data_IF_884653139950
#
_entry.id   IF_884653139950
#
_cell.length_a   1.000
_cell.length_b   1.000
_cell.length_c   1.000
_cell.angle_alpha   90.00
_cell.angle_beta   90.00
_cell.angle_gamma   90.00
#
_symmetry.space_group_name_H-M   'P 1'
#
loop_
_entity.id
_entity.type
_entity.pdbx_description
1 polymer ?
#
# COMPACT_ATOMS: atom_id res chain seq x y z
N UNK A 1 -44.18 13.56 -19.25
CA UNK A 1 -43.06 13.28 -18.69
C UNK A 1 -42.02 14.23 -18.39
N UNK A 2 -40.98 13.24 -17.83
CA UNK A 2 -39.61 14.27 -17.65
C UNK A 2 -38.63 13.35 -18.07
N UNK A 3 -38.13 14.10 -19.16
CA UNK A 3 -36.91 13.49 -19.36
C UNK A 3 -35.49 14.59 -19.16
N UNK A 4 -34.50 14.15 -18.18
CA UNK A 4 -33.54 14.25 -17.52
C UNK A 4 -32.04 14.45 -18.93
N UNK A 5 -31.67 15.48 -19.00
CA UNK A 5 -30.17 16.01 -20.17
C UNK A 5 -28.96 16.38 -19.97
N UNK A 6 -28.60 15.32 -19.42
CA UNK A 6 -26.78 15.65 -19.31
C UNK A 6 -26.27 16.45 -20.67
N UNK A 7 -25.79 17.73 -21.15
CA UNK A 7 -25.62 18.41 -22.23
C UNK A 7 -24.13 18.46 -22.60
N UNK A 8 -23.51 17.64 -21.59
CA UNK A 8 -21.84 17.90 -21.66
C UNK A 8 -21.79 19.13 -21.24
N UNK A 9 -20.20 19.51 -21.46
CA UNK A 9 -19.68 20.01 -20.54
C UNK A 9 -18.94 21.72 -21.35
N UNK A 10 -20.02 21.59 -22.35
CA UNK A 10 -20.50 22.87 -22.99
C UNK A 10 -19.28 22.71 -24.55
N UNK A 11 -19.11 21.90 -25.19
CA UNK A 11 -19.37 21.71 -26.92
C UNK A 11 -20.04 20.40 -27.53
N UNK A 12 -20.34 21.27 -28.71
CA UNK A 12 -21.80 20.57 -29.38
C UNK A 12 -21.42 18.99 -29.60
N UNK A 13 -20.25 18.57 -29.74
CA UNK A 13 -19.90 17.43 -29.98
C UNK A 13 -19.71 16.46 -28.37
N UNK A 14 -19.50 16.96 -27.36
CA UNK A 14 -19.83 16.15 -26.22
C UNK A 14 -21.28 15.83 -25.81
N UNK A 15 -22.26 16.71 -26.86
CA UNK A 15 -23.82 15.84 -26.57
C UNK A 15 -24.00 14.88 -27.20
N UNK A 16 -24.20 13.94 -26.48
CA UNK A 16 -24.83 12.40 -26.80
C UNK A 16 -26.28 12.56 -27.93
N UNK A 17 -26.66 11.63 -28.64
CA UNK A 17 -27.13 11.71 -29.61
C UNK A 17 -28.59 11.08 -29.17
N UNK A 18 -28.85 10.65 -27.73
CA UNK A 18 -29.71 10.38 -27.13
C UNK A 18 -30.50 11.66 -26.64
N UNK A 19 -29.31 12.67 -26.09
CA UNK A 19 -30.07 13.79 -25.57
C UNK A 19 -30.43 14.44 -26.63
N UNK A 20 -29.66 14.85 -27.78
CA UNK A 20 -30.03 15.62 -29.25
C UNK A 20 -31.70 15.42 -29.54
N UNK A 21 -31.95 14.10 -29.36
CA UNK A 21 -33.07 13.16 -29.58
C UNK A 21 -34.49 14.19 -28.96
N UNK A 22 -33.85 13.92 -27.52
CA UNK A 22 -34.73 14.10 -26.50
C UNK A 22 -35.27 15.49 -26.50
N UNK A 23 -34.59 16.11 -26.88
CA UNK A 23 -34.48 17.90 -26.57
C UNK A 23 -35.09 18.08 -27.90
N UNK A 24 -34.63 17.61 -29.45
CA UNK A 24 -35.74 17.67 -30.63
C UNK A 24 -37.07 17.30 -30.59
N UNK A 25 -37.54 16.55 -29.41
CA UNK A 25 -38.77 16.03 -29.57
C UNK A 25 -39.94 16.44 -28.21
N UNK A 26 -39.28 17.06 -27.23
CA UNK A 26 -39.57 17.70 -26.08
C UNK A 26 -41.05 19.09 -26.63
N UNK A 27 -41.47 19.14 -25.50
CA UNK A 27 -42.47 20.22 -25.31
C UNK A 27 -42.07 20.88 -25.15
N UNK A 28 -41.37 21.71 -23.85
CA UNK A 28 -40.34 22.00 -22.96
C UNK A 28 -39.42 21.96 -22.96
N UNK A 29 -38.09 22.79 -23.08
CA UNK A 29 -37.16 22.91 -22.02
C UNK A 29 -36.92 23.74 -20.41
N UNK A 30 -36.71 22.95 -20.02
CA UNK A 30 -36.63 23.51 -18.17
C UNK A 30 -35.10 23.96 -18.04
N UNK A 31 -34.30 24.77 -18.04
CA UNK A 31 -32.43 24.97 -17.50
C UNK A 31 -32.58 26.07 -16.99
N UNK A 32 -31.03 26.51 -16.75
CA UNK A 32 -30.86 27.91 -16.72
C UNK A 32 -30.14 28.62 -17.95
N UNK A 33 -30.96 29.78 -18.02
CA UNK A 33 -30.53 30.34 -19.68
C UNK A 33 -29.37 30.08 -20.48
N UNK A 34 -28.28 30.20 -19.63
CA UNK A 34 -26.68 30.32 -19.89
C UNK A 34 -26.83 28.68 -20.67
N UNK A 35 -27.53 27.58 -20.45
CA UNK A 35 -27.53 26.43 -21.25
C UNK A 35 -28.55 26.10 -22.34
N UNK A 36 -29.34 27.32 -22.70
CA UNK A 36 -30.00 26.81 -23.96
C UNK A 36 -29.06 27.22 -25.19
N UNK A 37 -28.12 28.04 -25.37
CA UNK A 37 -26.92 28.25 -26.12
C UNK A 37 -26.78 27.15 -26.70
N UNK A 38 -26.45 25.87 -26.14
CA UNK A 38 -25.72 24.61 -26.41
C UNK A 38 -26.87 23.80 -27.30
N UNK A 39 -28.16 23.73 -26.82
CA UNK A 39 -29.12 23.04 -27.41
C UNK A 39 -30.30 23.94 -28.43
N UNK A 40 -30.06 24.96 -28.45
CA UNK A 40 -31.22 26.11 -29.45
C UNK A 40 -30.95 25.74 -31.13
N UNK A 41 -29.47 24.86 -31.51
CA UNK A 41 -29.47 24.47 -33.28
C UNK A 41 -30.54 23.35 -33.06
N UNK A 42 -30.74 22.14 -32.16
CA UNK A 42 -31.55 21.05 -32.15
C UNK A 42 -32.90 21.38 -31.47
N UNK A 43 -33.51 22.60 -31.25
CA UNK A 43 -34.70 22.69 -30.87
C UNK A 43 -35.78 22.59 -31.85
N UNK A 44 -36.54 21.68 -31.56
CA UNK A 44 -37.99 22.10 -32.50
C UNK A 44 -38.38 23.55 -32.69
N UNK A 45 -39.31 23.59 -33.94
CA UNK A 45 -39.64 25.03 -34.21
C UNK A 45 -41.36 25.18 -32.80
N UNK A 46 -41.16 26.04 -32.14
CA UNK A 46 -42.07 26.16 -31.10
C UNK A 46 -41.80 25.15 -29.72
N UNK A 47 -41.00 24.99 -29.66
CA UNK A 47 -40.67 24.52 -28.32
C UNK A 47 -40.13 25.54 -27.37
N UNK A 48 -41.05 25.52 -26.36
CA UNK A 48 -40.82 26.22 -25.17
C UNK A 48 -39.65 26.08 -24.29
N UNK A 49 -38.58 27.63 -23.98
CA UNK A 49 -37.60 27.53 -23.13
C UNK A 49 -37.71 28.06 -21.82
N UNK A 50 -37.90 27.49 -20.81
CA UNK A 50 -38.23 27.89 -19.16
C UNK A 50 -37.00 28.59 -18.69
N UNK A 51 -36.35 29.55 -18.08
CA UNK A 51 -36.19 30.01 -17.37
C UNK A 51 -35.74 29.99 -16.02
N UNK A 52 -35.42 29.42 -14.92
CA UNK A 52 -35.29 30.02 -13.49
C UNK A 52 -34.06 30.37 -13.10
N UNK A 53 -33.63 30.81 -13.73
CA UNK A 53 -32.30 31.72 -12.69
C UNK A 53 -31.43 30.94 -12.27
N UNK A 54 -29.90 31.33 -11.89
CA UNK A 54 -29.12 30.65 -11.42
C UNK A 54 -29.62 30.45 -9.67
N UNK A 55 -29.10 29.32 -9.08
CA UNK A 55 -29.53 28.61 -7.46
C UNK A 55 -30.78 28.50 -7.32
N UNK A 56 -31.77 28.28 -8.10
CA UNK A 56 -32.75 27.82 -8.07
C UNK A 56 -33.36 26.70 -8.56
N UNK A 57 -32.62 25.68 -8.25
CA UNK A 57 -32.98 24.55 -8.99
C UNK A 57 -33.73 23.42 -8.46
N UNK A 58 -34.11 24.03 -7.12
CA UNK A 58 -35.86 23.17 -6.66
C UNK A 58 -37.25 23.78 -6.96
N UNK A 59 -36.79 25.15 -7.56
CA UNK A 59 -37.73 26.35 -8.39
C UNK A 59 -37.91 25.56 -9.94
N UNK A 60 -36.72 25.07 -10.31
CA UNK A 60 -36.37 24.39 -11.56
C UNK A 60 -37.56 22.79 -11.81
N UNK A 61 -36.93 22.17 -10.68
CA UNK A 61 -37.74 20.82 -10.73
C UNK A 61 -39.23 21.08 -10.20
N UNK A 62 -39.84 21.84 -9.94
CA UNK A 62 -41.10 22.32 -9.20
C UNK A 62 -41.74 22.57 -10.80
N UNK A 63 -40.96 23.37 -11.39
CA UNK A 63 -41.86 24.14 -12.38
C UNK A 63 -41.85 22.57 -14.00
N UNK A 64 -40.79 21.81 -13.83
CA UNK A 64 -40.50 20.43 -14.64
C UNK A 64 -41.71 19.47 -14.53
N UNK A 65 -42.11 19.41 -12.75
CA UNK A 65 -43.40 18.54 -12.87
C UNK A 65 -44.53 19.32 -12.74
N UNK A 66 -44.82 20.75 -12.93
CA UNK A 66 -46.53 21.46 -13.11
C UNK A 66 -46.28 21.06 -14.41
N UNK A 67 -45.36 21.48 -15.34
CA UNK A 67 -45.77 21.23 -16.93
C UNK A 67 -45.90 19.64 -17.00
N UNK A 68 -45.37 18.84 -16.33
CA UNK A 68 -45.72 17.37 -17.05
C UNK A 68 -46.45 16.74 -16.27
N UNK A 69 -47.30 17.39 -15.09
CA UNK A 69 -48.69 17.35 -14.66
C UNK A 69 -49.81 18.06 -15.69
N UNK A 70 -49.29 18.95 -16.54
CA UNK A 70 -49.98 19.35 -17.44
C UNK A 70 -50.28 18.42 -18.62
N UNK A 71 -49.59 17.43 -19.11
CA UNK A 71 -49.22 16.30 -19.86
C UNK A 71 -48.44 16.77 -21.11
N UNK A 72 -47.54 17.60 -20.76
CA UNK A 72 -46.56 18.08 -21.88
C UNK A 72 -45.07 16.66 -21.74
N UNK A 73 -44.32 16.92 -22.21
CA UNK A 73 -42.89 16.21 -22.51
C UNK A 73 -41.63 17.38 -21.72
N UNK A 74 -41.77 17.29 -20.79
CA UNK A 74 -40.37 18.23 -20.36
C UNK A 74 -39.25 17.51 -20.27
N UNK A 75 -38.21 18.52 -20.97
CA UNK A 75 -36.86 18.27 -20.83
C UNK A 75 -35.64 19.22 -19.88
N UNK A 76 -35.45 18.44 -18.80
CA UNK A 76 -34.66 19.27 -17.95
C UNK A 76 -32.89 18.80 -18.00
N UNK A 77 -32.32 20.21 -18.28
CA UNK A 77 -31.24 20.20 -19.11
C UNK A 77 -30.38 20.60 -17.87
N UNK A 78 -29.24 19.77 -17.85
CA UNK A 78 -28.24 19.97 -16.66
C UNK A 78 -27.26 19.74 -17.38
N UNK A 79 -25.43 21.16 -17.06
CA UNK A 79 -24.44 21.01 -17.85
C UNK A 79 -23.81 19.70 -17.78
N UNK A 80 -22.78 19.18 -18.12
CA UNK A 80 -22.42 17.83 -17.48
C UNK A 80 -22.67 16.86 -17.97
N UNK A 81 -22.55 15.99 -16.77
CA UNK A 81 -23.84 14.74 -16.50
C UNK A 81 -25.02 15.39 -15.43
N UNK A 82 -25.92 14.95 -15.44
CA UNK A 82 -27.34 15.36 -14.74
C UNK A 82 -27.23 14.52 -13.30
N UNK A 83 -26.56 13.28 -13.81
CA UNK A 83 -26.46 12.40 -12.25
C UNK A 83 -25.55 12.65 -11.24
N UNK A 84 -24.09 13.49 -11.95
CA UNK A 84 -23.18 13.69 -11.04
C UNK A 84 -23.18 15.56 -10.49
N UNK A 85 -23.15 15.57 -9.87
CA UNK A 85 -23.90 17.10 -8.97
C UNK A 85 -24.53 17.82 -9.48
N UNK A 86 -25.43 17.20 -10.42
CA UNK A 86 -26.78 18.11 -11.21
C UNK A 86 -28.41 17.56 -11.32
N UNK A 87 -28.74 17.58 -11.86
CA UNK A 87 -30.41 18.17 -11.26
C UNK A 87 -31.00 16.19 -11.40
N UNK A 88 -30.49 15.48 -11.28
CA UNK A 88 -31.38 13.70 -11.39
C UNK A 88 -31.52 13.53 -10.12
N UNK A 89 -30.66 13.75 -8.99
CA UNK A 89 -31.18 13.28 -7.37
C UNK A 89 -32.23 14.38 -7.14
N UNK A 90 -32.36 15.67 -7.32
CA UNK A 90 -33.63 16.43 -6.99
C UNK A 90 -34.54 15.79 -7.19
N UNK A 91 -34.95 16.31 -8.83
CA UNK A 91 -36.27 15.72 -9.70
C UNK A 91 -36.67 14.08 -8.55
N UNK A 92 -35.61 13.14 -8.32
CA UNK A 92 -36.17 11.46 -8.05
C UNK A 92 -36.69 12.22 -6.49
N UNK A 93 -35.94 13.08 -5.84
CA UNK A 93 -36.50 13.60 -4.49
C UNK A 93 -37.74 13.99 -4.62
N UNK A 94 -37.92 15.62 -5.67
CA UNK A 94 -39.43 15.55 -5.72
C UNK A 94 -40.48 14.52 -5.67
N UNK A 95 -39.83 14.12 -7.02
CA UNK A 95 -41.11 12.50 -7.25
C UNK A 95 -41.38 12.12 -5.99
N UNK A 96 -40.81 11.65 -4.90
CA UNK A 96 -41.10 10.72 -3.66
C UNK A 96 -41.48 11.92 -2.33
N UNK A 97 -41.33 12.94 -2.77
CA UNK A 97 -41.67 14.00 -1.80
C UNK A 97 -43.12 14.35 -2.15
N UNK A 98 -43.64 14.73 -3.50
CA UNK A 98 -44.80 14.56 -3.94
C UNK A 98 -45.77 13.57 -4.53
N UNK A 99 -45.39 12.08 -4.11
CA UNK A 99 -45.93 11.01 -4.24
C UNK A 99 -46.33 10.61 -5.51
N UNK A 100 -45.36 11.58 -6.95
CA UNK A 100 -45.54 11.77 -8.30
C UNK A 100 -45.76 10.65 -8.51
N UNK A 101 -46.76 10.37 -9.86
CA UNK A 101 -46.77 8.94 -10.89
C UNK A 101 -46.07 9.43 -12.10
N UNK A 102 -45.62 10.80 -12.31
CA UNK A 102 -44.83 11.32 -13.29
C UNK A 102 -43.56 10.46 -14.29
N UNK A 103 -43.73 9.57 -15.00
CA UNK A 103 -42.19 8.96 -15.80
C UNK A 103 -41.34 9.79 -15.83
N UNK A 104 -39.82 9.49 -15.43
CA UNK A 104 -38.66 9.49 -15.61
C UNK A 104 -37.62 9.19 -15.74
N UNK A 105 -37.11 9.74 -17.17
CA UNK A 105 -36.38 9.24 -17.95
C UNK A 105 -34.88 9.89 -17.89
N UNK A 106 -33.92 9.57 -17.97
CA UNK A 106 -32.37 9.93 -17.70
C UNK A 106 -31.51 9.77 -18.82
N UNK A 107 -31.03 10.70 -19.20
CA UNK A 107 -29.82 10.43 -20.39
C UNK A 107 -28.45 11.44 -20.14
N UNK A 108 -27.13 10.33 -19.95
CA UNK A 108 -26.29 10.46 -19.27
C UNK A 108 -25.44 11.47 -19.95
N UNK A 109 -24.58 12.40 -19.77
CA UNK A 109 -24.07 13.71 -20.47
C UNK A 109 -22.49 13.29 -19.78
N UNK A 110 -21.21 13.83 -20.82
CA UNK A 110 -20.11 14.13 -20.65
C UNK A 110 -19.82 14.71 -19.45
N UNK A 111 -19.52 13.84 -18.41
CA UNK A 111 -19.26 15.12 -17.38
C UNK A 111 -18.02 16.04 -17.37
N UNK A 112 -17.81 17.12 -17.08
CA UNK A 112 -16.48 17.90 -17.09
C UNK A 112 -15.32 17.24 -16.29
N UNK A 113 -15.15 16.31 -15.78
CA UNK A 113 -14.12 15.72 -14.98
C UNK A 113 -13.69 15.10 -16.13
N UNK A 114 -14.26 13.95 -16.98
CA UNK A 114 -13.92 13.17 -18.04
C UNK A 114 -13.51 14.04 -19.07
N UNK A 115 -14.25 15.30 -19.37
CA UNK A 115 -13.71 15.76 -20.19
C UNK A 115 -12.38 16.77 -19.98
N UNK A 116 -12.36 17.11 -18.76
CA UNK A 116 -10.81 17.56 -18.37
C UNK A 116 -9.25 16.36 -18.06
N UNK A 117 -10.37 14.85 -17.89
CA UNK A 117 -9.06 14.11 -18.18
C UNK A 117 -8.62 13.61 -19.69
N UNK A 118 -9.33 13.75 -20.05
CA UNK A 118 -8.91 13.87 -22.15
C UNK A 118 -8.16 14.37 -22.33
N UNK A 119 -8.62 16.09 -21.72
CA UNK A 119 -7.50 17.05 -22.03
C UNK A 119 -6.10 16.99 -21.50
N UNK A 120 -6.11 16.32 -20.25
CA UNK A 120 -5.00 15.91 -19.59
C UNK A 120 -4.10 14.99 -19.93
N UNK A 121 -5.10 14.03 -20.54
CA UNK A 121 -4.25 12.78 -21.08
C UNK A 121 -4.95 11.31 -20.43
N UNK A 122 -4.66 10.81 -19.76
CA UNK A 122 -4.95 9.07 -18.66
C UNK A 122 -5.06 9.30 -17.59
N UNK A 123 -5.04 10.59 -16.89
CA UNK A 123 -5.13 10.64 -15.28
C UNK A 123 -5.98 9.86 -14.28
N UNK A 124 -7.17 9.33 -14.83
CA UNK A 124 -8.27 8.38 -14.29
C UNK A 124 -7.99 7.19 -14.71
N UNK A 125 -6.97 6.33 -15.60
CA UNK A 125 -6.81 5.13 -16.13
C UNK A 125 -6.73 4.37 -14.91
N UNK A 126 -6.66 4.40 -13.43
CA UNK A 126 -7.02 3.49 -12.06
C UNK A 126 -8.06 4.15 -11.39
N UNK A 127 -8.23 3.64 -10.29
CA UNK A 127 -9.14 3.84 -9.35
C UNK A 127 -9.09 5.16 -9.06
N UNK A 128 -10.13 5.87 -8.91
CA UNK A 128 -10.56 7.40 -8.69
C UNK A 128 -11.72 7.53 -8.08
N UNK A 129 -11.78 9.24 -7.65
CA UNK A 129 -13.20 9.25 -6.92
C UNK A 129 -13.36 10.92 -6.76
N UNK A 130 -14.55 11.29 -6.86
CA UNK A 130 -15.14 12.27 -6.80
C UNK A 130 -15.30 13.09 -6.08
N UNK A 131 -15.42 14.40 -5.42
CA UNK A 131 -15.20 15.15 -4.73
C UNK A 131 -15.79 16.66 -5.01
N UNK A 132 -17.24 17.19 -4.49
CA UNK A 132 -17.43 18.74 -4.32
C UNK A 132 -17.27 19.21 -3.57
N UNK A 133 -16.40 19.99 -3.45
CA UNK A 133 -15.44 21.05 -2.48
C UNK A 133 -17.20 22.18 -1.61
N UNK A 134 -18.43 22.02 -2.96
CA UNK A 134 -19.36 22.81 -2.34
C UNK A 134 -19.93 22.47 -0.92
N UNK A 135 -19.99 23.36 0.10
CA UNK A 135 -20.61 23.37 1.51
C UNK A 135 -21.50 23.68 1.48
N UNK A 136 -22.53 24.19 0.69
CA UNK A 136 -23.90 24.41 0.92
C UNK A 136 -24.71 23.47 1.07
N UNK A 137 -24.83 22.30 0.91
CA UNK A 137 -25.26 21.14 1.29
C UNK A 137 -25.09 19.83 1.99
N UNK A 138 -23.39 19.78 2.09
CA UNK A 138 -22.75 19.30 2.43
C UNK A 138 -21.94 20.00 4.27
N UNK A 139 -22.03 19.98 5.07
CA UNK A 139 -21.08 20.43 5.78
C UNK A 139 -19.48 20.22 5.81
N UNK A 140 -18.91 21.17 5.95
CA UNK A 140 -17.43 20.90 5.80
C UNK A 140 -16.89 19.91 6.32
N UNK A 141 -17.15 19.47 7.38
CA UNK A 141 -16.29 18.37 8.27
C UNK A 141 -16.81 17.07 7.60
N UNK A 142 -17.86 17.09 6.89
CA UNK A 142 -18.13 15.78 5.62
C UNK A 142 -16.98 15.64 4.89
N UNK A 143 -17.38 16.78 4.10
CA UNK A 143 -16.20 16.85 2.61
C UNK A 143 -14.82 16.79 3.64
N UNK A 144 -14.43 17.29 4.47
CA UNK A 144 -12.91 17.14 4.93
C UNK A 144 -12.54 15.05 5.37
N UNK A 145 -13.42 14.84 5.75
CA UNK A 145 -13.43 13.72 5.81
C UNK A 145 -13.10 12.39 4.96
N UNK A 146 -13.82 13.13 3.63
CA UNK A 146 -14.02 12.58 2.55
C UNK A 146 -12.38 12.82 1.78
N UNK A 147 -12.33 14.19 2.13
CA UNK A 147 -10.86 14.43 1.65
C UNK A 147 -9.66 13.84 1.80
N UNK A 148 -9.43 13.02 3.26
CA UNK A 148 -8.71 12.41 4.29
C UNK A 148 -8.46 11.05 3.50
N UNK A 149 -9.88 10.57 3.41
CA UNK A 149 -10.16 8.95 3.28
C UNK A 149 -9.82 9.02 1.85
N UNK A 150 -9.91 9.99 0.54
CA UNK A 150 -9.21 9.82 -0.61
C UNK A 150 -7.55 9.73 -0.87
N UNK A 151 -6.99 10.74 -0.15
CA UNK A 151 -5.68 10.64 0.20
C UNK A 151 -5.04 9.73 0.65
N UNK A 152 -5.40 9.31 1.90
CA UNK A 152 -5.18 8.02 2.70
C UNK A 152 -5.56 6.56 1.85
N UNK A 153 -6.61 6.15 1.09
CA UNK A 153 -6.74 6.01 0.11
C UNK A 153 -5.83 5.61 -0.92
N UNK A 154 -4.93 6.54 -1.61
CA UNK A 154 -4.49 6.85 -3.06
C UNK A 154 -5.20 6.70 -3.67
N UNK A 155 -6.36 6.97 -4.19
CA UNK A 155 -7.58 7.42 -5.28
C UNK A 155 -6.86 8.70 -6.32
N UNK A 156 -6.57 8.48 -7.24
CA UNK A 156 -6.80 9.24 -8.19
C UNK A 156 -8.09 10.91 -7.67
N UNK A 157 -7.58 11.75 -7.46
CA UNK A 157 -9.20 12.70 -6.95
C UNK A 157 -9.48 13.90 -7.92
N UNK A 158 -10.73 14.03 -8.93
CA UNK A 158 -11.63 14.76 -9.27
C UNK A 158 -11.98 15.38 -8.26
N UNK A 159 -12.33 17.06 -8.14
CA UNK A 159 -11.79 18.20 -7.16
C UNK A 159 -13.25 19.48 -8.24
N UNK A 160 -14.69 18.94 -7.80
CA UNK A 160 -15.68 20.01 -8.13
C UNK A 160 -15.84 20.94 -7.50
N UNK A 161 -16.45 22.35 -7.98
CA UNK A 161 -16.80 23.28 -7.15
C UNK A 161 -15.05 23.67 -6.13
N UNK A 162 -14.31 24.04 -7.07
CA UNK A 162 -12.84 24.28 -6.18
C UNK A 162 -13.04 25.54 -5.22
N UNK A 163 -13.44 26.50 -5.75
CA UNK A 163 -12.94 27.57 -5.17
C UNK A 163 -14.37 28.58 -5.85
N UNK A 164 -15.02 29.08 -4.55
CA UNK A 164 -15.43 30.32 -5.10
C UNK A 164 -15.30 31.97 -4.02
N UNK A 165 -15.98 32.70 -4.51
CA UNK A 165 -15.52 34.02 -3.43
C UNK A 165 -16.06 34.14 -1.97
N UNK A 166 -16.69 33.03 -1.38
CA UNK A 166 -16.97 33.10 -0.33
C UNK A 166 -16.35 31.45 0.44
N UNK A 167 -15.62 31.19 -0.25
CA UNK A 167 -15.12 29.78 -0.12
C UNK A 167 -13.73 29.21 -1.11
N UNK A 168 -12.62 29.83 -0.40
CA UNK A 168 -11.39 29.98 -0.94
C UNK A 168 -10.69 28.89 0.09
N UNK A 169 -10.43 29.34 1.60
CA UNK A 169 -9.58 28.62 2.24
C UNK A 169 -9.89 27.19 2.22
N UNK A 170 -11.20 26.14 2.04
CA UNK A 170 -11.17 24.95 2.18
C UNK A 170 -10.22 23.98 0.71
N UNK A 171 -9.83 25.44 -0.09
CA UNK A 171 -8.76 24.46 -0.86
C UNK A 171 -7.08 23.93 -0.85
N UNK A 172 -6.96 25.27 0.29
CA UNK A 172 -6.07 25.28 0.56
C UNK A 172 -5.68 24.03 1.91
N UNK A 173 -6.57 23.68 2.43
CA UNK A 173 -6.63 22.90 3.38
C UNK A 173 -6.97 21.17 2.52
N UNK A 174 -7.58 21.35 1.65
CA UNK A 174 -7.81 20.07 0.93
C UNK A 174 -5.56 19.47 0.49
N UNK A 175 -4.80 20.80 0.27
CA UNK A 175 -3.90 20.66 -0.15
C UNK A 175 -2.46 20.60 0.67
N UNK A 176 -3.39 20.84 1.80
CA UNK A 176 -2.29 20.65 2.83
C UNK A 176 -2.53 19.32 3.46
N UNK A 177 -3.52 18.36 3.13
CA UNK A 177 -4.00 16.68 3.45
C UNK A 177 -3.39 16.03 2.80
N UNK A 178 -3.44 16.19 1.29
CA UNK A 178 -2.73 15.52 0.05
C UNK A 178 -1.60 15.38 0.23
N UNK A 179 -0.43 17.00 -0.03
CA UNK A 179 0.85 16.89 0.62
C UNK A 179 1.27 16.26 1.99
N UNK A 180 0.43 15.46 2.97
CA UNK A 180 0.75 15.25 4.21
C UNK A 180 0.89 13.26 3.65
N UNK A 181 0.04 13.24 2.72
CA UNK A 181 0.02 11.87 2.08
C UNK A 181 0.71 11.25 0.82
N UNK A 182 1.32 12.30 0.12
CA UNK A 182 1.80 12.09 -1.14
C UNK A 182 3.12 13.04 -1.67
N UNK A 183 4.14 12.60 -2.31
CA UNK A 183 5.18 13.08 -2.92
C UNK A 183 4.61 14.22 -3.24
N UNK A 184 5.37 14.98 -3.56
CA UNK A 184 5.34 16.80 -3.66
C UNK A 184 5.33 16.67 -5.34
N UNK A 185 5.74 15.33 -6.13
CA UNK A 185 6.18 15.32 -7.32
C UNK A 185 4.72 14.80 -8.23
N UNK A 186 4.09 14.81 -7.01
CA UNK A 186 2.52 13.85 -7.93
C UNK A 186 2.26 15.43 -8.80
N UNK A 187 1.48 14.52 -9.53
CA UNK A 187 1.20 15.49 -10.99
C UNK A 187 -0.07 15.61 -10.03
N UNK A 188 -0.51 17.46 -10.66
CA UNK A 188 -2.05 17.86 -10.40
C UNK A 188 -2.37 18.47 -11.60
N UNK A 189 -3.23 18.05 -12.36
CA UNK A 189 -3.65 18.38 -13.47
C UNK A 189 -5.18 19.64 -13.51
N UNK A 190 -5.43 20.73 -13.84
CA UNK A 190 -6.60 21.60 -14.20
C UNK A 190 -6.79 21.79 -15.27
N UNK A 191 -8.61 22.22 -15.27
CA UNK A 191 -8.49 22.52 -16.61
C UNK A 191 -9.77 23.77 -16.51
N UNK A 192 -9.37 24.89 -16.53
CA UNK A 192 -10.57 25.62 -16.90
C UNK A 192 -11.63 25.96 -17.95
N UNK A 193 -13.02 25.86 -17.52
CA UNK A 193 -13.78 25.57 -18.44
C UNK A 193 -13.66 24.90 -19.61
N UNK A 194 -13.57 23.57 -19.30
CA UNK A 194 -13.23 22.68 -20.15
C UNK A 194 -14.33 22.37 -21.29
N UNK A 195 -14.01 22.25 -22.14
CA UNK A 195 -15.17 22.33 -23.61
C UNK A 195 -15.34 23.24 -24.18
N UNK A 196 -15.11 24.61 -23.43
CA UNK A 196 -15.45 25.82 -23.80
C UNK A 196 -14.19 26.57 -24.50
N UNK A 197 -15.02 27.45 -25.30
CA UNK A 197 -13.62 28.70 -26.07
C UNK A 197 -12.69 28.97 -25.05
N UNK A 198 -13.31 29.59 -23.52
CA UNK A 198 -11.96 29.68 -22.99
C UNK A 198 -11.32 28.64 -22.30
N UNK A 199 -11.05 27.62 -22.96
CA UNK A 199 -10.74 26.52 -22.02
C UNK A 199 -9.06 26.82 -21.68
N UNK A 200 -8.65 26.77 -20.55
CA UNK A 200 -7.26 26.38 -20.27
C UNK A 200 -7.05 25.06 -19.62
N UNK A 201 -5.67 24.50 -20.07
CA UNK A 201 -5.16 23.26 -19.11
C UNK A 201 -4.01 23.67 -18.97
N UNK A 202 -3.74 23.12 -17.58
CA UNK A 202 -2.38 23.35 -16.69
C UNK A 202 -2.32 21.80 -16.24
N UNK A 203 -0.85 21.24 -16.18
CA UNK A 203 -0.19 20.64 -15.44
C UNK A 203 0.86 20.88 -14.85
N UNK A 204 1.25 20.47 -13.46
CA UNK A 204 1.75 21.15 -12.04
C UNK A 204 1.79 19.90 -10.93
N UNK A 205 3.03 19.73 -10.26
CA UNK A 205 3.02 19.05 -9.40
C UNK A 205 2.01 19.56 -7.99
N UNK A 206 2.13 18.18 -7.03
CA UNK A 206 1.15 18.60 -5.89
C UNK A 206 2.17 19.78 -4.83
N UNK A 207 3.61 19.91 -5.15
CA UNK A 207 4.81 21.07 -4.27
C UNK A 207 4.00 22.06 -5.27
N UNK A 208 4.30 22.33 -6.73
CA UNK A 208 3.60 23.91 -7.12
C UNK A 208 2.64 23.90 -7.11
N UNK A 209 1.63 23.22 -6.97
CA UNK A 209 0.34 23.89 -7.34
C UNK A 209 -0.23 24.80 -6.24
N UNK A 210 -0.78 25.77 -7.14
CA UNK A 210 -0.99 27.41 -6.05
C UNK A 210 -2.71 27.39 -6.40
N UNK A 211 -3.56 27.31 -5.57
CA UNK A 211 -4.80 27.87 -5.36
C UNK A 211 -5.43 28.62 -5.56
N UNK A 212 -4.84 30.03 -5.79
CA UNK A 212 -4.84 31.44 -6.64
C UNK A 212 -5.49 30.84 -7.87
N UNK A 213 -4.78 29.84 -9.02
CA UNK A 213 -4.88 29.37 -10.46
C UNK A 213 -6.00 29.29 -10.46
N UNK A 214 -6.88 28.94 -9.16
CA UNK A 214 -8.33 28.16 -9.99
C UNK A 214 -9.26 28.60 -9.63
N UNK A 215 -10.92 28.51 -10.56
CA UNK A 215 -11.74 29.12 -9.67
C UNK A 215 -12.94 28.35 -10.08
N UNK A 216 -14.62 28.61 -9.64
CA UNK A 216 -15.55 27.90 -9.51
C UNK A 216 -15.74 26.77 -10.89
N UNK A 217 -14.94 27.73 -12.25
CA UNK A 217 -15.08 26.83 -13.69
C UNK A 217 -13.92 25.92 -13.85
N UNK A 218 -13.09 25.85 -12.60
CA UNK A 218 -12.17 24.93 -13.07
C UNK A 218 -12.38 23.29 -12.68
N UNK A 219 -11.97 22.12 -13.29
CA UNK A 219 -11.83 20.73 -12.71
C UNK A 219 -10.45 21.03 -12.22
N UNK A 220 -9.92 20.07 -10.96
CA UNK A 220 -8.56 19.47 -10.77
C UNK A 220 -8.75 18.72 -10.52
N UNK A 221 -7.66 17.63 -10.60
CA UNK A 221 -7.32 16.47 -10.75
C UNK A 221 -5.96 16.49 -10.11
N UNK A 222 -6.38 15.59 -8.74
CA UNK A 222 -4.87 14.76 -8.43
C UNK A 222 -4.49 13.63 -8.46
N UNK A 223 -3.06 13.57 -8.74
CA UNK A 223 -2.76 12.33 -8.69
C UNK A 223 -2.36 10.62 -7.79
N UNK A 224 -2.38 10.19 -8.17
CA UNK A 224 -1.52 9.17 -7.13
C UNK A 224 -0.47 8.93 -6.91
N UNK A 225 -0.27 7.69 -6.18
CA UNK A 225 1.48 7.25 -5.55
C UNK A 225 1.91 6.88 -7.54
N UNK A 226 1.42 6.62 -8.17
CA UNK A 226 1.75 5.54 -9.42
C UNK A 226 1.55 6.85 -10.94
N UNK A 227 1.26 7.77 -10.02
CA UNK A 227 0.76 9.14 -11.20
C UNK A 227 1.86 9.49 -11.73
N UNK A 228 2.71 10.13 -12.63
CA UNK A 228 3.25 11.36 -13.40
C UNK A 228 3.05 11.88 -14.61
N UNK A 229 3.49 12.72 -14.89
CA UNK A 229 3.92 13.68 -15.99
C UNK A 229 4.89 12.90 -16.90
N UNK A 230 4.37 13.08 -18.08
CA UNK A 230 5.69 12.71 -19.49
C UNK A 230 4.44 13.63 -20.90
N UNK A 231 5.97 14.40 -21.46
CA UNK A 231 5.92 15.27 -22.49
C UNK A 231 4.33 16.16 -22.51
N UNK A 232 3.83 16.87 -21.70
CA UNK A 232 3.02 17.66 -21.23
C UNK A 232 1.49 16.36 -20.93
N UNK A 233 1.33 15.36 -21.08
CA UNK A 233 1.01 14.63 -20.83
C UNK A 233 0.28 13.94 -18.93
N UNK A 234 -0.42 14.04 -18.42
CA UNK A 234 -0.91 13.51 -16.75
C UNK A 234 -1.32 11.51 -17.50
N UNK A 235 -0.27 10.93 -16.52
CA UNK A 235 -0.63 9.76 -16.83
C UNK A 235 -0.97 8.61 -15.63
N UNK A 236 -1.81 8.15 -15.18
CA UNK A 236 -2.16 7.32 -14.04
C UNK A 236 -1.87 6.13 -14.57
N UNK A 237 -1.20 5.11 -14.53
CA UNK A 237 -0.74 3.98 -15.54
C UNK A 237 -1.66 2.70 -14.78
N UNK A 238 -2.00 1.82 -15.45
CA UNK A 238 -2.78 0.62 -15.22
C UNK A 238 -1.91 -1.08 -14.52
N UNK A 239 -0.59 -0.27 -14.93
CA UNK A 239 0.15 -1.37 -14.70
C UNK A 239 0.59 -2.65 -15.35
N UNK A 240 0.13 -1.86 -17.16
CA UNK A 240 0.36 -3.09 -18.10
C UNK A 240 2.02 -3.38 -18.20
N UNK A 241 2.24 -1.75 -18.17
CA UNK A 241 4.01 -1.53 -18.47
C UNK A 241 4.70 -1.25 -17.10
N UNK A 242 4.58 -2.26 -16.03
CA UNK A 242 5.50 -1.98 -14.89
C UNK A 242 6.90 -2.48 -15.88
N UNK A 243 7.73 -1.09 -15.34
CA UNK A 243 9.05 -1.04 -15.39
C UNK A 243 9.44 -2.07 -14.74
N UNK A 244 10.23 -2.85 -15.55
CA UNK A 244 10.77 -4.52 -14.63
C UNK A 244 12.10 -3.86 -13.41
N UNK A 245 11.88 -2.60 -12.90
CA UNK A 245 12.66 -2.54 -12.02
C UNK A 245 13.44 -3.25 -10.82
N UNK A 246 12.28 -4.30 -10.88
CA UNK A 246 12.37 -5.76 -10.17
C UNK A 246 12.20 -6.71 -10.78
N UNK A 247 12.93 -6.80 -11.86
CA UNK A 247 12.91 -8.10 -12.73
C UNK A 247 14.67 -7.79 -13.03
N UNK A 248 15.35 -7.45 -12.25
CA UNK A 248 16.99 -8.59 -12.58
C UNK A 248 16.79 -9.75 -13.37
N UNK A 249 16.84 -10.11 -14.59
CA UNK A 249 17.08 -11.18 -15.14
C UNK A 249 16.79 -12.81 -14.19
N UNK A 250 17.32 -12.77 -13.21
CA UNK A 250 17.96 -14.19 -12.05
C UNK A 250 17.43 -14.30 -11.04
N UNK A 251 16.23 -13.33 -10.71
CA UNK A 251 15.23 -13.64 -9.49
C UNK A 251 14.43 -14.90 -9.77
N UNK A 252 14.59 -15.81 -8.94
CA UNK A 252 13.69 -16.86 -8.68
C UNK A 252 12.58 -16.31 -8.00
N UNK A 253 11.31 -16.90 -8.40
CA UNK A 253 9.66 -16.21 -7.60
C UNK A 253 9.81 -16.60 -6.05
N UNK A 254 10.45 -17.70 -5.57
CA UNK A 254 10.93 -16.89 -3.82
C UNK A 254 11.62 -16.01 -3.36
N UNK A 255 12.96 -15.98 -4.08
CA UNK A 255 13.43 -14.38 -4.18
C UNK A 255 12.85 -13.20 -3.91
N UNK A 256 11.80 -13.10 -5.26
CA UNK A 256 10.97 -12.04 -5.27
C UNK A 256 9.90 -11.72 -4.11
N UNK A 257 9.47 -13.20 -3.88
CA UNK A 257 8.60 -13.10 -2.88
C UNK A 257 9.21 -12.49 -1.62
N UNK A 258 10.20 -13.29 -1.21
CA UNK A 258 11.38 -12.86 0.46
C UNK A 258 11.52 -11.03 0.14
N UNK A 259 11.58 -10.46 -1.19
CA UNK A 259 12.23 -9.12 -0.94
C UNK A 259 11.10 -8.29 -0.62
N UNK A 260 9.87 -8.46 -1.51
CA UNK A 260 8.49 -8.03 -0.68
C UNK A 260 8.46 -8.02 0.45
N UNK A 261 8.45 -9.25 0.92
CA UNK A 261 8.24 -9.36 2.64
C UNK A 261 8.85 -8.34 3.48
N UNK A 262 10.17 -8.58 3.01
CA UNK A 262 11.45 -7.46 3.82
C UNK A 262 11.15 -6.56 3.62
N UNK A 263 10.68 -5.69 2.85
CA UNK A 263 10.17 -4.31 2.28
C UNK A 263 8.99 -3.84 2.69
N UNK A 264 7.82 -5.24 3.07
CA UNK A 264 6.75 -4.80 4.25
C UNK A 264 7.12 -4.64 5.52
N UNK A 265 7.68 -6.10 6.20
CA UNK A 265 7.98 -5.79 7.34
C UNK A 265 9.06 -4.43 7.86
N UNK A 266 10.03 -4.29 7.11
CA UNK A 266 10.60 -2.58 7.09
C UNK A 266 9.49 -2.11 7.39
N UNK A 267 8.89 -1.56 6.74
CA UNK A 267 7.39 -0.47 7.42
C UNK A 267 7.03 -0.08 7.93
N UNK A 268 6.73 -1.76 8.81
CA UNK A 268 5.44 -1.98 9.81
C UNK A 268 6.55 -1.88 11.14
N UNK A 269 7.80 -2.03 11.11
CA UNK A 269 8.98 -2.04 12.23
C UNK A 269 8.55 -0.51 12.66
N UNK A 270 8.37 -0.47 14.42
CA UNK A 270 8.25 0.50 15.26
C UNK A 270 9.59 1.48 14.84
N UNK A 271 10.86 0.83 14.73
CA UNK A 271 12.32 1.54 14.70
C UNK A 271 12.90 0.88 13.95
N UNK A 272 12.87 1.26 12.08
CA UNK A 272 13.10 0.75 11.12
C UNK A 272 14.66 1.35 10.98
N UNK A 273 15.16 2.52 11.88
CA UNK A 273 16.59 3.12 11.83
C UNK A 273 17.64 2.43 12.84
N UNK A 274 17.34 1.19 12.73
CA UNK A 274 18.68 0.51 13.62
C UNK A 274 19.96 0.21 12.42
N UNK A 275 21.13 -0.49 13.20
CA UNK A 275 22.32 -0.99 12.65
C UNK A 275 21.87 -2.36 11.87
N UNK A 276 21.85 -2.07 10.58
CA UNK A 276 21.99 -3.61 9.20
C UNK A 276 22.73 -5.18 9.55
N UNK A 277 23.09 -4.68 10.74
CA UNK A 277 23.96 -6.04 11.29
C UNK A 277 22.93 -6.53 11.91
N UNK A 278 21.71 -5.79 12.99
CA UNK A 278 20.31 -5.95 14.19
C UNK A 278 19.55 -6.20 13.10
N UNK A 279 19.26 -5.43 12.36
CA UNK A 279 17.90 -5.30 11.21
C UNK A 279 17.76 -6.37 10.38
N UNK A 280 18.94 -7.18 9.72
CA UNK A 280 19.19 -8.26 8.81
C UNK A 280 18.31 -9.43 9.36
N UNK A 281 19.06 -10.14 10.56
CA UNK A 281 18.71 -11.23 11.24
C UNK A 281 17.30 -11.12 12.13
N UNK A 282 16.86 -9.57 12.19
CA UNK A 282 15.45 -9.35 12.23
C UNK A 282 14.49 -9.63 11.61
N UNK A 283 14.55 -8.82 10.28
CA UNK A 283 13.80 -8.99 9.07
C UNK A 283 13.84 -10.87 8.85
N UNK A 284 14.46 -11.35 9.05
CA UNK A 284 14.93 -12.68 8.94
C UNK A 284 13.92 -13.61 9.71
N UNK A 285 13.92 -13.75 11.55
CA UNK A 285 13.00 -13.37 12.15
C UNK A 285 11.30 -12.99 12.31
N UNK A 286 11.06 -12.65 11.76
CA UNK A 286 9.72 -11.68 11.53
C UNK A 286 9.58 -12.38 10.23
N UNK A 287 9.79 -12.44 8.84
CA UNK A 287 9.53 -13.14 8.06
C UNK A 287 8.71 -14.62 8.46
N UNK A 288 10.27 -15.02 9.26
CA UNK A 288 9.62 -16.84 9.64
C UNK A 288 8.75 -16.82 10.80
N UNK A 289 8.14 -16.04 11.73
CA UNK A 289 7.37 -16.17 12.24
C UNK A 289 6.12 -15.53 12.18
N UNK A 290 6.12 -14.29 11.34
CA UNK A 290 4.91 -13.12 11.28
C UNK A 290 4.91 -12.61 12.51
N UNK A 291 5.58 -12.74 13.06
CA UNK A 291 5.68 -11.78 14.44
C UNK A 291 6.32 -10.73 14.93
N UNK A 292 5.76 -9.47 15.58
CA UNK A 292 6.78 -8.59 15.59
C UNK A 292 7.16 -8.57 16.58
N UNK A 293 7.22 -9.11 17.82
CA UNK A 293 7.20 -9.42 18.77
C UNK A 293 8.95 -9.64 18.82
N UNK A 294 9.33 -10.45 17.97
CA UNK A 294 10.93 -9.96 17.40
C UNK A 294 11.56 -8.80 17.73
N UNK A 295 11.21 -7.77 17.53
CA UNK A 295 11.27 -6.53 17.44
C UNK A 295 12.33 -6.59 19.49
N UNK A 296 11.75 -6.97 20.15
CA UNK A 296 11.70 -7.27 21.66
C UNK A 296 12.26 -8.55 22.04
N UNK A 297 12.53 -9.49 21.40
CA UNK A 297 12.92 -10.44 21.65
C UNK A 297 14.28 -11.07 21.15
N UNK A 298 14.67 -10.34 20.03
CA UNK A 298 16.05 -10.28 19.31
C UNK A 298 17.15 -9.35 20.25
N UNK A 299 17.81 -10.92 20.61
CA UNK A 299 18.82 -10.11 21.55
C UNK A 299 20.00 -10.21 20.94
N UNK A 300 21.13 -9.64 20.38
CA UNK A 300 22.48 -9.78 19.83
C UNK A 300 23.54 -9.05 20.76
N UNK A 301 24.76 -9.60 20.96
CA UNK A 301 25.59 -8.93 21.23
C UNK A 301 26.48 -7.94 20.03
N UNK A 302 26.71 -6.59 19.83
CA UNK A 302 27.06 -6.10 19.40
C UNK A 302 27.97 -5.99 18.18
N UNK A 303 27.44 -5.75 17.24
CA UNK A 303 28.01 -6.68 15.54
C UNK A 303 28.07 -8.20 15.44
N UNK A 304 27.18 -9.29 16.26
CA UNK A 304 27.26 -10.25 16.11
C UNK A 304 27.10 -10.94 14.75
N UNK A 305 26.15 -10.66 13.81
CA UNK A 305 25.82 -10.90 12.68
C UNK A 305 26.99 -10.67 11.88
N UNK A 306 27.64 -9.50 11.72
CA UNK A 306 28.77 -9.22 11.42
C UNK A 306 30.26 -9.97 11.58
N UNK A 307 30.38 -9.99 12.72
CA UNK A 307 31.80 -10.50 13.35
C UNK A 307 31.63 -12.61 12.59
N UNK A 308 30.06 -12.68 12.92
CA UNK A 308 30.51 -14.05 12.58
C UNK A 308 30.26 -14.31 11.04
N UNK A 309 29.41 -13.69 10.31
CA UNK A 309 29.75 -13.66 8.97
C UNK A 309 31.02 -12.95 8.45
N UNK A 310 31.87 -12.22 9.06
CA UNK A 310 33.27 -12.34 9.10
C UNK A 310 33.55 -13.33 8.79
N UNK A 311 33.99 -14.26 10.19
CA UNK A 311 34.07 -16.08 10.45
C UNK A 311 34.12 -16.97 9.00
N UNK A 312 32.84 -16.29 7.98
CA UNK A 312 31.97 -17.16 7.22
C UNK A 312 32.84 -16.72 6.09
N UNK A 313 33.19 -15.67 5.68
CA UNK A 313 33.71 -14.62 4.58
C UNK A 313 35.16 -14.78 4.21
N UNK A 314 36.23 -15.13 5.90
CA UNK A 314 37.44 -15.47 6.01
C UNK A 314 37.43 -17.29 5.75
N UNK A 315 36.33 -18.03 5.72
CA UNK A 315 36.53 -19.25 5.42
C UNK A 315 37.12 -19.86 6.61
N UNK A 316 37.05 -18.98 7.83
CA UNK A 316 37.43 -19.76 9.26
C UNK A 316 36.71 -20.76 9.58
N UNK A 317 35.18 -20.54 9.21
CA UNK A 317 33.83 -21.12 10.30
C UNK A 317 33.73 -22.39 9.05
N UNK A 318 33.91 -23.51 9.16
CA UNK A 318 34.23 -24.82 8.62
C UNK A 318 32.30 -25.82 8.99
N UNK A 319 32.07 -25.27 10.19
CA UNK A 319 30.94 -26.83 10.72
C UNK A 319 30.12 -25.81 11.54
N UNK A 320 28.60 -25.83 11.38
CA UNK A 320 27.54 -25.68 11.87
C UNK A 320 27.05 -27.10 12.45
N UNK A 321 27.39 -27.30 13.93
CA UNK A 321 26.27 -27.88 15.04
C UNK A 321 24.64 -27.25 15.40
N UNK A 322 24.00 -28.20 14.88
CA UNK A 322 22.93 -27.94 15.42
C UNK A 322 21.94 -28.94 16.66
N UNK A 323 20.95 -28.61 17.38
CA UNK A 323 20.72 -29.07 18.57
C UNK A 323 20.14 -30.64 18.26
N UNK A 324 18.74 -30.09 16.98
CA UNK A 324 18.02 -31.47 16.52
C UNK A 324 18.25 -31.05 14.33
N UNK A 325 17.48 -31.98 14.28
CA UNK A 325 18.10 -31.98 12.58
C UNK A 325 16.89 -31.18 12.33
N UNK A 326 15.75 -31.16 12.94
CA UNK A 326 15.01 -30.13 12.23
C UNK A 326 15.63 -29.01 11.56
N UNK A 327 16.18 -28.31 12.88
CA UNK A 327 17.26 -27.20 12.59
C UNK A 327 18.10 -26.76 12.03
N UNK A 328 19.06 -28.50 11.25
CA UNK A 328 19.50 -28.49 10.25
C UNK A 328 18.97 -28.42 9.10
N UNK A 329 17.55 -29.69 9.07
CA UNK A 329 16.95 -29.14 7.35
C UNK A 329 16.59 -28.04 7.35
N UNK A 330 16.09 -26.88 8.11
CA UNK A 330 15.98 -25.43 7.53
C UNK A 330 16.99 -24.37 7.27
N UNK A 331 18.47 -25.33 7.28
CA UNK A 331 19.84 -24.35 6.87
C UNK A 331 20.08 -24.22 5.22
N UNK A 332 19.92 -23.38 4.52
CA UNK A 332 20.21 -23.39 3.16
C UNK A 332 20.99 -23.99 2.74
N UNK A 333 20.85 -25.37 1.72
CA UNK A 333 21.76 -25.87 1.02
C UNK A 333 22.67 -25.27 0.15
N UNK A 334 21.54 -24.67 -0.48
CA UNK A 334 22.83 -23.68 -1.88
C UNK A 334 24.36 -22.97 -1.01
N UNK A 335 23.33 -21.90 0.62
CA UNK A 335 24.55 -21.50 0.63
C UNK A 335 25.60 -22.21 1.48
N UNK A 336 25.52 -23.33 2.09
CA UNK A 336 26.22 -23.99 2.92
C UNK A 336 27.63 -24.77 1.63
N UNK A 337 26.53 -25.17 0.70
CA UNK A 337 28.00 -25.37 -0.74
C UNK A 337 28.91 -24.71 -1.07
N UNK A 338 28.64 -23.05 -1.28
CA UNK A 338 28.87 -21.97 -1.91
C UNK A 338 30.13 -21.42 -1.02
N UNK A 339 29.64 -21.69 0.45
CA UNK A 339 31.16 -21.49 1.38
C UNK A 339 31.49 -22.88 2.13
N UNK A 340 31.29 -24.02 1.58
CA UNK A 340 32.20 -25.34 2.16
C UNK A 340 31.98 -25.00 3.59
N UNK A 341 30.74 -24.90 3.73
CA UNK A 341 30.46 -25.02 5.39
C UNK A 341 29.43 -26.66 5.79
N UNK A 342 29.99 -27.28 6.48
CA UNK A 342 28.91 -28.62 6.93
C UNK A 342 27.93 -28.38 7.92
N UNK A 343 27.23 -29.19 8.26
CA UNK A 343 26.23 -29.23 9.13
C UNK A 343 26.19 -30.79 9.95
N UNK A 344 26.46 -30.52 10.91
CA UNK A 344 26.17 -31.74 11.69
C UNK A 344 25.35 -31.41 13.18
N UNK A 345 24.84 -32.63 13.12
CA UNK A 345 23.81 -32.99 14.45
C UNK A 345 23.90 -33.96 15.08
N UNK A 346 24.44 -34.48 16.36
CA UNK A 346 24.48 -35.59 17.11
C UNK A 346 23.33 -35.87 17.58
N UNK A 347 22.01 -35.59 17.88
CA UNK A 347 20.93 -35.85 18.07
C UNK A 347 20.44 -37.88 17.99
N UNK A 348 21.03 -37.91 17.02
CA UNK A 348 20.67 -39.49 16.71
C UNK A 348 22.11 -40.64 16.46
N UNK A 349 23.37 -39.81 17.18
CA UNK A 349 24.37 -40.66 17.13
C UNK A 349 24.76 -41.67 18.29
N UNK A 350 24.33 -43.23 17.96
CA UNK A 350 24.41 -43.92 18.77
C UNK A 350 25.45 -43.74 19.91
N UNK A 351 26.67 -43.56 19.93
CA UNK A 351 27.36 -42.92 21.07
C UNK A 351 26.65 -41.98 22.08
N UNK A 352 26.40 -40.89 21.83
CA UNK A 352 25.46 -40.07 22.53
C UNK A 352 24.21 -40.80 23.12
N UNK A 353 23.72 -42.02 22.36
CA UNK A 353 22.59 -42.63 22.99
C UNK A 353 22.85 -43.41 24.20
N UNK A 354 24.13 -44.25 23.96
CA UNK A 354 24.61 -44.74 25.23
C UNK A 354 25.65 -44.26 26.10
N UNK A 355 26.11 -43.04 26.24
CA UNK A 355 26.52 -41.68 27.02
C UNK A 355 25.00 -41.22 28.15
N UNK A 356 24.10 -41.34 27.51
CA UNK A 356 23.11 -39.78 27.59
C UNK A 356 22.54 -41.92 28.94
N UNK A 357 22.61 -42.40 28.60
CA UNK A 357 21.74 -43.60 29.22
C UNK A 357 22.99 -44.14 30.52
N UNK A 358 24.23 -44.03 30.52
CA UNK A 358 25.22 -44.05 31.17
C UNK A 358 24.95 -43.07 32.35
N UNK A 359 25.71 -42.10 31.63
CA UNK A 359 25.65 -40.80 32.32
C UNK A 359 24.07 -40.05 33.06
N UNK A 360 22.96 -40.61 32.61
CA UNK A 360 21.85 -40.24 33.31
C UNK A 360 21.03 -38.50 32.56
N UNK A 361 21.56 -38.29 31.32
CA UNK A 361 21.37 -37.04 30.93
C UNK A 361 20.59 -36.93 29.51
N UNK A 362 20.02 -36.29 29.34
CA UNK A 362 19.41 -35.92 27.53
C UNK A 362 20.11 -36.30 26.35
N UNK A 363 19.73 -37.19 25.69
CA UNK A 363 20.42 -37.74 24.21
C UNK A 363 20.97 -35.87 23.66
N UNK A 364 19.97 -35.58 23.72
CA UNK A 364 20.65 -33.68 23.06
C UNK A 364 21.79 -32.97 24.49
N UNK A 365 22.00 -33.46 25.40
CA UNK A 365 23.05 -33.20 26.07
C UNK A 365 24.63 -33.80 25.75
N UNK A 366 23.87 -35.08 25.58
CA UNK A 366 25.58 -36.21 25.03
C UNK A 366 25.81 -36.05 23.62
N UNK A 367 24.56 -35.40 22.72
CA UNK A 367 25.12 -35.16 21.34
C UNK A 367 26.11 -33.91 21.60
N UNK A 368 25.93 -33.04 22.50
CA UNK A 368 26.45 -31.56 22.27
C UNK A 368 27.90 -31.67 22.93
N UNK A 369 28.26 -32.80 23.85
CA UNK A 369 29.69 -33.22 24.63
C UNK A 369 30.32 -33.83 23.16
N UNK A 370 29.26 -34.50 22.35
CA UNK A 370 30.37 -35.08 21.48
C UNK A 370 30.73 -34.02 20.13
N UNK A 371 29.48 -33.26 19.69
CA UNK A 371 29.74 -32.32 18.88
C UNK A 371 31.01 -31.10 19.60
N UNK A 372 31.25 -30.98 20.91
CA UNK A 372 32.33 -29.86 21.66
C UNK A 372 33.44 -30.16 21.27
N UNK A 373 33.91 -31.79 21.17
CA UNK A 373 34.83 -32.32 21.27
C UNK A 373 35.53 -33.04 19.86
N UNK A 374 34.65 -33.04 18.40
CA UNK A 374 34.81 -32.88 17.74
C UNK A 374 34.87 -31.85 16.70
N UNK A 375 34.00 -30.78 17.28
CA UNK A 375 34.10 -29.54 16.32
C UNK A 375 34.15 -28.64 17.37
N UNK A 376 35.22 -28.54 18.41
CA UNK A 376 35.26 -27.23 19.16
C UNK A 376 34.91 -25.69 18.69
N UNK A 377 35.27 -25.34 17.52
CA UNK A 377 35.18 -24.21 17.25
C UNK A 377 34.13 -23.58 15.89
N UNK A 378 32.82 -24.44 16.41
CA UNK A 378 31.78 -24.65 15.63
C UNK A 378 30.80 -23.33 15.66
N UNK A 379 30.36 -23.05 14.99
CA UNK A 379 28.99 -22.35 14.85
C UNK A 379 27.79 -23.32 15.74
N UNK A 380 27.04 -22.81 17.03
CA UNK A 380 26.54 -23.78 17.40
C UNK A 380 24.75 -22.75 17.48
N UNK A 381 23.75 -23.87 16.81
CA UNK A 381 22.63 -22.97 16.79
C UNK A 381 21.55 -24.53 17.67
N UNK A 382 20.94 -23.60 18.01
CA UNK A 382 19.81 -24.50 19.15
C UNK A 382 18.28 -23.81 18.92
N UNK A 383 17.01 -24.35 18.67
CA UNK A 383 15.81 -24.54 18.53
C UNK A 383 15.64 -25.35 19.28
N UNK A 384 15.41 -26.57 19.89
CA UNK A 384 14.54 -27.43 20.62
C UNK A 384 14.73 -27.66 21.74
N UNK A 385 16.41 -27.85 22.28
CA UNK A 385 17.09 -28.46 23.23
C UNK A 385 17.49 -27.54 24.44
N UNK A 386 16.96 -26.69 25.21
CA UNK A 386 17.74 -26.00 26.14
C UNK A 386 18.54 -26.54 27.18
N UNK A 387 18.64 -27.52 27.72
CA UNK A 387 19.70 -28.79 28.37
C UNK A 387 21.17 -28.72 27.43
N UNK A 388 21.18 -28.64 26.10
CA UNK A 388 22.03 -28.54 24.94
C UNK A 388 22.35 -27.59 25.14
N UNK A 389 21.64 -26.55 25.07
CA UNK A 389 22.38 -24.91 25.67
C UNK A 389 23.25 -25.07 26.58
N UNK A 390 22.19 -25.35 28.04
CA UNK A 390 23.47 -25.31 28.86
C UNK A 390 24.33 -26.35 29.03
N UNK A 391 24.31 -27.10 28.40
CA UNK A 391 25.71 -28.12 28.27
C UNK A 391 26.96 -27.42 27.51
N UNK A 392 26.35 -26.83 26.32
CA UNK A 392 27.77 -26.02 25.61
C UNK A 392 27.66 -25.19 26.87
N UNK A 393 27.50 -24.18 27.27
CA UNK A 393 27.94 -23.08 28.03
C UNK A 393 28.82 -23.45 28.94
N UNK A 394 28.18 -25.22 29.90
CA UNK A 394 29.33 -25.21 31.06
C UNK A 394 30.34 -25.91 30.58
N UNK A 395 30.54 -26.70 29.35
CA UNK A 395 31.97 -27.27 28.31
C UNK A 395 32.78 -26.06 28.11
N UNK A 396 32.31 -24.20 27.49
CA UNK A 396 32.49 -23.23 27.15
C UNK A 396 33.45 -22.70 28.36
N UNK A 397 32.69 -22.84 29.18
CA UNK A 397 33.29 -22.26 30.69
C UNK A 397 34.22 -22.95 31.36
N UNK A 398 34.34 -23.98 30.89
CA UNK A 398 35.27 -25.05 31.67
C UNK A 398 36.90 -25.00 30.69
N UNK A 399 36.30 -24.47 29.54
CA UNK A 399 37.69 -24.48 27.97
C UNK A 399 37.86 -25.36 27.59
N UNK A 400 36.60 -26.38 27.34
CA UNK A 400 36.57 -28.04 26.66
C UNK A 400 36.11 -27.17 25.04
N UNK A 401 35.74 -26.09 25.15
CA UNK A 401 35.42 -25.89 23.55
C UNK A 401 35.35 -24.17 23.28
N UNK A 402 35.70 -23.81 21.91
CA UNK A 402 35.43 -22.31 22.42
C UNK A 402 34.79 -21.84 20.67
N UNK A 403 33.68 -22.03 21.23
CA UNK A 403 32.77 -21.83 20.12
C UNK A 403 32.91 -20.24 19.11
N UNK A 404 32.58 -20.89 17.88
CA UNK A 404 32.68 -19.18 17.08
C UNK A 404 31.50 -18.64 16.88
N UNK A 405 30.46 -19.28 17.39
CA UNK A 405 29.22 -18.14 18.00
C UNK A 405 28.14 -19.11 17.89
N UNK A 406 27.07 -18.57 19.04
CA UNK A 406 25.96 -19.53 19.78
C UNK A 406 24.90 -18.59 18.52
N UNK A 407 24.07 -19.40 18.22
CA UNK A 407 22.44 -19.04 17.96
C UNK A 407 21.65 -19.49 19.11
N UNK A 408 20.64 -18.75 19.88
CA UNK A 408 19.74 -19.42 21.19
C UNK A 408 18.39 -18.76 20.78
N UNK A 409 17.97 -19.92 20.36
CA UNK A 409 16.17 -19.92 20.15
C UNK A 409 15.69 -20.99 20.34
N UNK A 410 16.25 -22.15 21.44
CA UNK A 410 15.59 -22.86 22.30
C UNK A 410 13.73 -22.87 22.76
N UNK A 411 13.21 -23.18 22.22
CA UNK A 411 11.51 -22.88 22.82
C UNK A 411 11.20 -23.99 23.83
N UNK A 412 10.14 -23.73 24.69
CA UNK A 412 9.71 -24.38 25.51
C UNK A 412 9.48 -23.64 27.40
N UNK A 413 9.25 -24.35 27.99
CA UNK A 413 8.47 -24.08 29.59
C UNK A 413 9.49 -24.16 30.31
N UNK A 414 10.70 -25.50 30.30
CA UNK A 414 11.65 -26.06 31.14
C UNK A 414 12.93 -25.50 30.93
N UNK A 415 13.60 -24.63 31.99
CA UNK A 415 14.96 -24.63 31.50
C UNK A 415 15.45 -23.47 30.05
N UNK A 416 14.76 -23.03 29.77
CA UNK A 416 14.22 -22.45 28.42
C UNK A 416 15.46 -21.23 28.62
N UNK A 417 14.70 -20.02 29.47
CA UNK A 417 14.98 -18.68 30.00
C UNK A 417 16.43 -19.02 30.58
N UNK A 418 17.02 -19.91 31.46
CA UNK A 418 17.94 -20.06 32.16
C UNK A 418 19.44 -20.54 31.10
N UNK A 419 19.18 -21.43 29.88
CA UNK A 419 19.65 -21.85 29.09
C UNK A 419 20.25 -20.38 28.42
N UNK A 420 19.36 -19.41 27.82
CA UNK A 420 19.29 -18.76 27.09
C UNK A 420 20.28 -17.54 28.00
N UNK A 421 19.90 -17.25 29.35
CA UNK A 421 20.86 -16.06 30.27
C UNK A 421 21.93 -16.81 30.67
N UNK A 422 22.45 -18.24 30.21
CA UNK A 422 23.81 -18.52 30.39
C UNK A 422 24.56 -18.59 29.52
N UNK A 423 23.84 -18.88 28.16
CA UNK A 423 24.43 -18.36 26.64
C UNK A 423 24.68 -16.80 27.00
N UNK A 424 24.16 -16.11 27.60
CA UNK A 424 24.31 -14.26 27.52
C UNK A 424 25.24 -14.15 28.48
N UNK A 425 25.67 -15.09 28.95
CA UNK A 425 26.89 -14.12 30.14
C UNK A 425 28.07 -15.04 29.92
N UNK A 426 28.02 -15.87 28.90
CA UNK A 426 29.56 -16.28 27.90
C UNK A 426 30.33 -14.97 27.40
N UNK A 427 31.18 -14.37 27.80
CA UNK A 427 32.07 -13.88 26.99
C UNK A 427 32.61 -14.00 25.93
N UNK A 428 32.70 -12.97 24.90
CA UNK A 428 33.96 -12.89 24.07
C UNK A 428 33.41 -14.36 22.82
N UNK A 429 32.26 -14.53 23.26
CA UNK A 429 31.74 -15.35 21.78
C UNK A 429 30.46 -14.75 21.21
N UNK A 430 30.15 -14.07 19.67
CA UNK A 430 29.15 -13.81 19.55
C UNK A 430 27.90 -14.56 19.53
N UNK A 431 27.12 -13.74 19.96
CA UNK A 431 25.65 -14.48 20.70
C UNK A 431 24.68 -13.84 19.78
N UNK A 432 23.26 -14.49 18.81
CA UNK A 432 22.05 -14.20 18.37
C UNK A 432 21.29 -15.53 19.49
N UNK A 433 20.54 -14.38 20.25
CA UNK A 433 19.33 -14.97 20.78
C UNK A 433 17.94 -14.61 21.12
N UNK A 434 17.06 -15.17 20.72
CA UNK A 434 15.75 -15.37 21.10
C UNK A 434 15.25 -15.08 22.88
N UNK A 435 15.09 -13.88 23.12
CA UNK A 435 14.65 -14.04 24.86
C UNK A 435 13.08 -14.95 24.54
N UNK A 436 12.77 -14.65 26.19
CA UNK A 436 12.17 -15.46 26.78
C UNK A 436 11.69 -17.26 26.61
N UNK A 437 10.74 -17.82 26.43
CA UNK A 437 9.81 -18.95 25.81
C UNK A 437 10.11 -19.15 24.82
N UNK A 438 9.81 -17.99 23.78
CA UNK A 438 9.51 -17.99 21.91
C UNK A 438 11.21 -18.75 21.34
N UNK A 439 10.83 -19.24 20.60
CA UNK A 439 12.17 -19.93 19.76
C UNK A 439 11.49 -20.83 18.65
N UNK A 440 12.31 -21.83 18.58
CA UNK A 440 11.94 -23.18 17.37
C UNK A 440 13.08 -23.60 16.49
N UNK A 441 12.75 -24.73 16.00
CA UNK A 441 13.57 -24.92 14.91
C UNK A 441 14.27 -24.14 13.62
N UNK A 442 12.99 -23.84 13.19
CA UNK A 442 12.80 -22.96 12.07
C UNK A 442 13.61 -21.20 12.68
N UNK A 443 13.25 -21.16 13.31
CA UNK A 443 13.98 -19.92 13.99
C UNK A 443 15.09 -19.88 14.07
N UNK A 444 15.64 -20.97 14.98
CA UNK A 444 17.25 -21.11 14.96
C UNK A 444 17.79 -21.15 13.45
N UNK A 445 17.24 -22.09 12.38
CA UNK A 445 17.72 -21.80 10.60
C UNK A 445 17.74 -20.80 10.47
N UNK A 446 16.68 -19.74 10.71
CA UNK A 446 16.91 -18.34 10.00
C UNK A 446 17.63 -17.42 10.35
N UNK A 447 17.67 -17.71 11.88
CA UNK A 447 19.01 -16.96 12.36
C UNK A 447 20.44 -17.31 11.20
N UNK A 448 20.50 -18.52 11.93
CA UNK A 448 21.82 -18.72 10.75
C UNK A 448 21.72 -18.54 9.09
N UNK A 449 20.60 -18.85 8.42
CA UNK A 449 20.81 -18.44 7.10
C UNK A 449 21.04 -16.66 6.93
N UNK A 450 20.19 -16.21 8.21
CA UNK A 450 20.88 -14.40 7.98
C UNK A 450 22.16 -14.53 8.02
N UNK A 451 22.89 -15.29 9.28
CA UNK A 451 24.57 -14.84 8.80
C UNK A 451 25.11 -15.81 7.57
N UNK A 452 24.53 -16.70 7.21
CA UNK A 452 25.26 -17.53 5.69
C UNK A 452 24.74 -16.35 4.55
N UNK A 453 24.27 -15.34 4.74
CA UNK A 453 23.64 -14.55 3.23
C UNK A 453 23.46 -12.86 3.92
N UNK A 454 24.37 -12.55 4.99
CA UNK A 454 24.35 -11.30 5.68
C UNK A 454 25.29 -10.09 4.15
N UNK A 455 26.04 -10.53 3.44
CA UNK A 455 26.48 -9.97 2.16
C UNK A 455 25.37 -9.37 1.31
N UNK A 456 23.84 -9.56 1.60
CA UNK A 456 23.24 -9.24 0.87
C UNK A 456 22.29 -7.98 1.37
N UNK A 457 22.94 -8.10 2.87
CA UNK A 457 21.79 -7.33 3.95
C UNK A 457 21.85 -5.86 3.36
N UNK A 458 23.28 -5.01 3.02
CA UNK A 458 23.11 -3.83 2.26
C UNK A 458 22.42 -3.47 1.51
N UNK A 459 21.75 -4.14 0.48
CA UNK A 459 20.66 -4.17 -0.68
C UNK A 459 19.52 -4.46 -0.30
N UNK A 460 19.17 -4.96 1.12
CA UNK A 460 18.45 -5.77 1.31
C UNK A 460 17.68 -6.42 0.29
N UNK A 461 18.22 -7.60 -0.16
CA UNK A 461 18.46 -8.75 -1.53
C UNK A 461 17.89 -9.76 -0.36
N UNK A 462 17.12 -10.36 0.12
CA UNK A 462 16.97 -11.56 0.65
C UNK A 462 16.29 -12.65 -0.30
N UNK A 463 17.75 -13.72 -0.19
CA UNK A 463 16.48 -15.01 -0.74
C UNK A 463 18.05 -15.80 -2.41
N UNK A 464 19.19 -15.25 -2.00
CA UNK A 464 19.87 -15.72 -2.98
C UNK A 464 20.26 -17.31 -3.69
N UNK A 465 19.99 -18.07 -2.25
CA UNK A 465 20.27 -19.63 -1.86
C UNK A 465 18.67 -20.27 -1.86
N UNK A 466 17.53 -19.44 -2.27
CA UNK A 466 16.17 -19.84 -2.01
C UNK A 466 15.89 -20.70 -3.59
#
# INVERSE_FOLDING_TARGET
MIIICGIGPGSPEDITPAVLKAVGECDVVVGYKYYFQFIEPYLREGTECVDTGMKKERDRALQAFELAEQGKNVCVISSGDAGIYGMTPLIYEMKRERNSNIEIVSYPGISAFQKAASLLGAPIGHDFCIISMSDLMTPWAVIEKRIKAAAVGDFVTAIYNPKSHGRYWQLYRLVEIFRKERSLDTPVGYVRQAGRPEQQITITTLGDFDPEQVDMFTIVIIGNSQSYEWNGTFITPRGYYRESSDQSPETNVGQSIMIKSFSTIRKELKNPDIPIWKLWPMLHAIHTTADFDMERLLWLDDEATAKLYGKVASGELKCIVTDVTMAASGIRKGALQRLGIEVVCYINDPRGAEMAKTLGITRAQAGMRLAAEEHPDALYAFGNAPTALLELCDLARKGKCHPAGIIGAPVGFVHVEESKHAAKALRDIPKIIIDGRKGGSNLAATLVNSILTFDDAEQLRPGRDV
#
